data_IF_730501917435
#
_entry.id   IF_730501917435
#
_cell.length_a   1.000
_cell.length_b   1.000
_cell.length_c   1.000
_cell.angle_alpha   90.00
_cell.angle_beta   90.00
_cell.angle_gamma   90.00
#
_symmetry.space_group_name_H-M   'P 1'
#
loop_
_entity.id
_entity.type
_entity.pdbx_description
1 polymer ?
#
# COMPACT_ATOMS: atom_id res chain seq x y z
N UNK A 1 -11.70 -9.33 9.16
CA UNK A 1 -10.93 -7.67 8.72
C UNK A 1 -9.78 -7.56 9.21
N UNK A 2 -8.70 -7.48 8.87
CA UNK A 2 -7.27 -7.72 9.05
C UNK A 2 -7.13 -6.89 10.38
N UNK A 3 -7.86 -6.45 11.05
CA UNK A 3 -7.41 -4.98 12.08
C UNK A 3 -8.78 -5.44 13.26
N UNK A 4 -9.46 -6.04 13.23
CA UNK A 4 -10.43 -6.55 14.10
C UNK A 4 -9.29 -6.40 15.54
N UNK A 5 -10.44 -5.55 16.45
CA UNK A 5 -9.34 -5.37 18.27
C UNK A 5 -8.57 -3.89 18.35
N UNK A 6 -8.08 -3.16 17.24
CA UNK A 6 -7.30 -2.18 17.24
C UNK A 6 -7.95 -0.84 17.91
N UNK A 7 -7.80 0.10 19.33
CA UNK A 7 -8.81 0.60 19.91
C UNK A 7 -8.45 2.12 19.59
N UNK A 8 -8.28 2.18 18.09
CA UNK A 8 -7.90 3.56 17.37
C UNK A 8 -7.87 3.38 16.07
N UNK A 9 -9.22 2.89 15.78
CA UNK A 9 -8.79 2.57 13.95
C UNK A 9 -10.56 3.38 13.75
N UNK A 10 -11.32 4.35 14.38
CA UNK A 10 -11.92 4.54 13.83
C UNK A 10 -11.81 4.83 12.39
N UNK A 11 -12.43 4.42 11.10
CA UNK A 11 -12.05 4.41 10.43
C UNK A 11 -13.33 5.95 10.07
N UNK A 12 -12.33 7.16 8.96
CA UNK A 12 -13.08 8.11 9.02
C UNK A 12 -13.43 7.41 7.41
N UNK A 13 -14.69 7.73 6.94
CA UNK A 13 -15.17 7.12 5.87
C UNK A 13 -14.30 7.42 4.71
N UNK A 14 -13.54 7.36 3.95
CA UNK A 14 -13.13 7.83 2.66
C UNK A 14 -11.66 6.87 2.20
N UNK A 15 -11.77 6.76 0.83
CA UNK A 15 -10.48 5.99 0.49
C UNK A 15 -9.42 7.00 0.81
N UNK A 16 -8.65 6.47 0.83
CA UNK A 16 -6.84 7.37 0.96
C UNK A 16 -6.74 7.77 -0.99
N UNK A 17 -6.03 8.81 -0.48
CA UNK A 17 -5.28 9.68 -2.00
C UNK A 17 -5.31 8.56 -2.28
N UNK A 18 -4.02 7.40 -1.96
CA UNK A 18 -3.48 6.89 -2.70
C UNK A 18 -4.61 5.56 -4.13
N UNK A 19 -5.49 5.46 -3.46
CA UNK A 19 -6.47 4.56 -3.75
C UNK A 19 -7.05 5.23 -4.95
N UNK A 20 -7.70 6.81 -4.30
CA UNK A 20 -8.11 7.63 -5.53
C UNK A 20 -7.03 7.31 -6.33
N UNK A 21 -6.07 7.71 -6.52
CA UNK A 21 -4.79 7.96 -7.79
C UNK A 21 -4.53 6.54 -8.63
N UNK A 22 -5.20 5.68 -7.72
CA UNK A 22 -5.05 4.45 -8.47
C UNK A 22 -5.70 3.92 -9.39
N UNK A 23 -7.16 4.18 -8.79
CA UNK A 23 -8.52 4.37 -9.74
C UNK A 23 -8.06 5.14 -10.92
N UNK A 24 -7.96 6.24 -10.77
CA UNK A 24 -7.95 7.57 -11.34
C UNK A 24 -7.04 6.83 -13.00
N UNK A 25 -5.78 6.51 -12.52
CA UNK A 25 -4.94 5.71 -13.67
C UNK A 25 -5.45 4.57 -15.02
N UNK A 26 -6.23 3.75 -13.93
CA UNK A 26 -6.60 2.60 -14.79
C UNK A 26 -7.91 3.20 -15.17
N UNK A 27 -8.83 4.51 -14.59
CA UNK A 27 -9.63 5.12 -15.84
C UNK A 27 -8.95 5.98 -16.96
N UNK A 28 -7.94 6.39 -16.77
CA UNK A 28 -7.17 7.23 -17.74
C UNK A 28 -6.73 6.28 -18.81
N UNK A 29 -5.89 4.70 -18.28
CA UNK A 29 -5.78 4.35 -19.82
C UNK A 29 -7.06 3.54 -20.31
N UNK A 30 -8.02 3.28 -19.32
CA UNK A 30 -9.27 2.65 -20.41
C UNK A 30 -9.93 4.00 -21.27
N UNK A 31 -10.52 5.23 -20.77
CA UNK A 31 -10.55 6.10 -21.60
C UNK A 31 -10.10 6.79 -22.66
N UNK A 32 -8.49 6.97 -22.26
CA UNK A 32 -7.58 7.06 -23.41
C UNK A 32 -7.43 6.73 -24.90
N UNK A 33 -7.70 4.79 -24.44
CA UNK A 33 -8.23 4.26 -25.51
C UNK A 33 -9.23 4.31 -25.80
N UNK A 34 -10.22 4.04 -25.53
CA UNK A 34 -11.55 3.95 -25.59
C UNK A 34 -11.71 5.59 -26.85
N UNK A 35 -10.57 6.84 -26.28
CA UNK A 35 -11.32 7.89 -27.07
C UNK A 35 -10.17 7.81 -28.50
N UNK A 36 -9.34 7.20 -28.69
CA UNK A 36 -8.25 7.20 -29.75
C UNK A 36 -9.12 5.94 -30.89
N UNK A 37 -9.72 5.43 -30.34
CA UNK A 37 -10.44 4.59 -31.26
C UNK A 37 -12.18 4.64 -31.33
N UNK A 38 -11.78 6.50 -31.42
CA UNK A 38 -13.12 7.02 -31.56
C UNK A 38 -14.62 6.91 -30.95
N UNK A 39 -14.40 5.78 -30.20
CA UNK A 39 -15.89 5.40 -29.17
C UNK A 39 -16.82 6.04 -28.19
N UNK A 40 -16.13 7.20 -27.68
CA UNK A 40 -16.45 8.20 -26.83
C UNK A 40 -16.29 9.26 -27.57
N UNK A 41 -16.97 9.97 -27.60
CA UNK A 41 -16.95 11.53 -28.39
C UNK A 41 -15.96 12.56 -27.63
N UNK A 42 -15.30 12.21 -26.36
CA UNK A 42 -14.70 13.30 -25.48
C UNK A 42 -14.45 12.22 -24.09
N UNK A 43 -13.03 12.36 -23.65
CA UNK A 43 -12.48 11.98 -22.70
C UNK A 43 -13.01 12.38 -21.57
N UNK A 44 -13.91 11.68 -20.51
CA UNK A 44 -14.70 12.10 -19.39
C UNK A 44 -13.52 12.46 -18.23
N UNK A 45 -12.30 11.71 -18.55
CA UNK A 45 -11.10 11.79 -17.23
C UNK A 45 -9.93 12.81 -17.55
N UNK A 46 -10.02 13.25 -18.82
CA UNK A 46 -9.14 14.41 -19.33
C UNK A 46 -8.55 15.48 -18.59
N UNK A 47 -9.20 16.51 -18.28
CA UNK A 47 -9.16 17.21 -17.20
C UNK A 47 -9.00 16.92 -15.20
N UNK A 48 -9.32 15.74 -15.02
CA UNK A 48 -9.72 15.37 -13.50
C UNK A 48 -7.75 15.39 -13.05
N UNK A 49 -7.89 16.56 -12.49
CA UNK A 49 -6.40 16.22 -11.64
C UNK A 49 -5.76 15.30 -11.11
N UNK A 50 -4.82 14.71 -10.89
CA UNK A 50 -4.20 14.14 -10.11
C UNK A 50 -4.30 14.29 -8.42
N UNK A 51 -4.75 13.51 -7.61
CA UNK A 51 -4.73 13.38 -5.77
C UNK A 51 -3.05 13.28 -5.47
N UNK A 52 -3.48 14.77 -4.57
CA UNK A 52 -1.63 15.03 -4.04
C UNK A 52 -1.60 14.45 -3.22
N UNK A 53 -0.15 13.28 -3.43
CA UNK A 53 0.53 12.44 -1.94
C UNK A 53 1.04 13.55 -0.76
N UNK A 54 0.65 13.94 0.08
CA UNK A 54 1.20 14.10 1.38
C UNK A 54 2.73 12.79 1.43
N UNK A 55 3.87 12.91 1.27
CA UNK A 55 4.56 12.24 1.61
C UNK A 55 4.86 12.34 3.52
N UNK A 56 4.08 11.80 4.09
CA UNK A 56 4.49 11.47 6.07
C UNK A 56 5.39 10.83 5.66
N UNK A 57 7.14 11.49 6.27
CA UNK A 57 8.06 10.83 6.56
C UNK A 57 7.91 9.25 7.56
N UNK A 58 7.59 8.55 6.86
CA UNK A 58 7.43 6.64 7.31
C UNK A 58 8.93 6.65 8.49
N UNK A 59 8.81 6.88 10.01
CA UNK A 59 9.56 6.06 10.58
C UNK A 59 10.30 4.97 10.21
N UNK A 60 11.57 4.87 9.89
CA UNK A 60 11.91 3.76 9.38
C UNK A 60 12.53 3.02 11.03
N UNK A 61 12.65 2.28 11.00
CA UNK A 61 13.98 1.05 11.68
C UNK A 61 15.18 1.36 11.70
N UNK A 62 15.79 2.20 12.93
CA UNK A 62 17.10 1.98 12.57
C UNK A 62 17.87 0.63 12.88
N UNK A 63 19.30 0.30 12.90
CA UNK A 63 19.63 -0.68 12.61
C UNK A 63 19.57 -1.50 13.64
N UNK A 64 19.54 -1.03 15.15
CA UNK A 64 19.39 -1.65 16.24
C UNK A 64 18.01 -1.95 16.51
N UNK A 65 16.82 -1.08 15.91
CA UNK A 65 15.51 -1.90 16.27
C UNK A 65 15.34 -3.33 15.59
N UNK A 66 16.32 -3.52 14.13
CA UNK A 66 15.91 -4.42 13.05
C UNK A 66 16.84 -5.48 14.24
N UNK A 67 17.89 -5.07 14.56
CA UNK A 67 18.22 -6.50 15.62
C UNK A 67 17.73 -6.81 16.35
N UNK A 68 16.98 -5.95 17.11
CA UNK A 68 16.34 -6.45 18.15
C UNK A 68 14.76 -7.20 17.73
N UNK A 69 14.66 -6.69 16.45
CA UNK A 69 13.48 -7.92 15.81
C UNK A 69 13.70 -9.23 15.59
N UNK A 70 14.58 -9.12 14.73
CA UNK A 70 15.17 -10.39 14.58
C UNK A 70 15.80 -11.43 15.49
N UNK A 71 16.08 -10.90 16.79
CA UNK A 71 16.87 -11.56 18.50
C UNK A 71 14.69 -12.19 18.82
N UNK A 72 14.03 -11.63 18.61
CA UNK A 72 12.61 -11.55 19.12
C UNK A 72 11.94 -12.95 18.89
N UNK A 73 12.53 -14.05 18.07
CA UNK A 73 11.30 -14.94 18.46
C UNK A 73 12.28 -16.15 19.98
N UNK A 74 11.50 -16.88 20.25
CA UNK A 74 11.84 -17.74 21.15
C UNK A 74 12.64 -19.27 20.96
N UNK A 75 13.88 -19.25 20.33
CA UNK A 75 14.81 -20.32 19.81
C UNK A 75 14.91 -21.44 20.35
N UNK A 76 13.87 -21.68 21.61
CA UNK A 76 13.41 -23.29 22.59
C UNK A 76 12.50 -23.84 21.61
N UNK A 77 11.55 -23.19 21.03
CA UNK A 77 10.56 -24.23 19.78
C UNK A 77 11.25 -24.51 18.26
N UNK A 78 10.87 -25.65 18.16
CA UNK A 78 11.34 -26.36 16.91
C UNK A 78 10.91 -25.91 15.80
N UNK A 79 10.25 -24.85 15.98
CA UNK A 79 10.56 -23.64 14.38
C UNK A 79 11.98 -23.03 13.91
N UNK A 80 12.53 -23.05 15.41
CA UNK A 80 14.53 -22.34 15.22
C UNK A 80 14.92 -23.32 15.05
N UNK A 81 14.61 -24.41 15.30
CA UNK A 81 16.10 -25.17 14.89
C UNK A 81 16.35 -25.63 13.24
N UNK A 82 15.69 -25.27 11.99
CA UNK A 82 15.61 -25.49 10.78
C UNK A 82 16.53 -24.27 10.23
N UNK A 83 17.25 -22.93 10.74
CA UNK A 83 18.06 -21.97 10.61
C UNK A 83 19.57 -22.44 10.92
N UNK A 84 19.56 -23.87 12.11
CA UNK A 84 20.89 -23.84 12.51
C UNK A 84 21.56 -24.68 11.41
N UNK A 85 21.14 -25.14 10.81
CA UNK A 85 21.31 -26.50 9.68
C UNK A 85 22.16 -25.61 7.78
N UNK A 86 22.33 -24.81 8.10
CA UNK A 86 22.90 -24.22 6.90
C UNK A 86 24.57 -23.54 7.20
N UNK A 87 24.35 -23.62 8.38
CA UNK A 87 26.31 -23.13 8.61
C UNK A 87 27.51 -24.22 8.42
#
# INVERSE_FOLDING_TARGET
>A
MKYAGVTNREKEEGLSPYTIAFRLRDLRTMFNFLASEELVKANPVENIKQPRFDNEDKETFSDDHVKRLLEAPNTGTFADLALEYHR
#
